data_IF_308274106935
#
_entry.id   IF_308274106935
#
_cell.length_a   1.000
_cell.length_b   1.000
_cell.length_c   1.000
_cell.angle_alpha   90.00
_cell.angle_beta   90.00
_cell.angle_gamma   90.00
#
_symmetry.space_group_name_H-M   'P 1'
#
loop_
_entity.id
_entity.type
_entity.pdbx_description
1 polymer ?
#
# COMPACT_ATOMS: atom_id res chain seq x y z
N UNK A 1 30.59 -12.60 2.19
CA UNK A 1 29.19 -12.05 1.66
C UNK A 1 29.07 -10.66 2.69
N UNK A 2 28.53 -9.86 2.27
CA UNK A 2 28.31 -8.74 2.90
C UNK A 2 27.06 -7.90 2.68
N UNK A 3 26.59 -7.63 4.13
CA UNK A 3 25.06 -7.40 4.62
C UNK A 3 24.40 -6.74 3.65
N UNK A 4 25.06 -5.97 2.82
CA UNK A 4 23.93 -5.50 1.38
C UNK A 4 23.99 -6.26 0.14
N UNK A 5 24.44 -7.28 0.21
CA UNK A 5 24.40 -8.55 -0.80
C UNK A 5 22.63 -9.32 -0.14
N UNK A 6 22.67 -9.36 0.77
CA UNK A 6 21.49 -9.99 1.46
C UNK A 6 20.39 -8.86 1.24
N UNK A 7 20.21 -7.62 1.20
CA UNK A 7 19.44 -6.55 1.28
C UNK A 7 19.15 -6.31 0.12
N UNK A 8 19.83 -6.58 -1.14
CA UNK A 8 20.13 -6.32 -2.51
C UNK A 8 19.25 -8.06 -2.93
N UNK A 9 19.90 -9.27 -2.53
CA UNK A 9 19.09 -10.29 -2.89
C UNK A 9 17.61 -10.54 -2.52
N UNK A 10 17.51 -10.06 -1.43
CA UNK A 10 16.04 -10.06 -0.40
C UNK A 10 14.92 -9.10 -1.30
N UNK A 11 15.27 -7.90 -1.66
CA UNK A 11 14.44 -6.81 -2.17
C UNK A 11 13.98 -7.90 -3.71
N UNK A 12 15.43 -8.13 -4.43
CA UNK A 12 15.07 -8.82 -6.06
C UNK A 12 14.03 -9.85 -5.85
N UNK A 13 14.64 -10.94 -4.91
CA UNK A 13 13.87 -12.31 -4.76
C UNK A 13 12.39 -11.63 -4.34
N UNK A 14 11.95 -10.90 -3.43
CA UNK A 14 10.61 -10.38 -3.11
C UNK A 14 9.83 -9.60 -4.60
N UNK A 15 10.29 -8.86 -5.11
CA UNK A 15 10.08 -8.62 -6.55
C UNK A 15 9.74 -9.81 -7.71
N UNK A 16 10.21 -10.16 -7.85
CA UNK A 16 10.21 -11.62 -8.49
C UNK A 16 9.43 -12.47 -8.41
N UNK A 17 9.28 -12.40 -6.91
CA UNK A 17 7.95 -13.62 -6.85
C UNK A 17 6.89 -12.79 -7.08
N UNK A 18 6.77 -11.39 -6.99
CA UNK A 18 5.10 -10.59 -7.15
C UNK A 18 5.27 -10.19 -8.74
N UNK A 19 6.42 -10.21 -9.75
CA UNK A 19 6.24 -9.90 -10.72
C UNK A 19 4.84 -10.12 -11.58
N UNK A 20 5.04 -11.96 -11.60
CA UNK A 20 3.09 -12.00 -12.49
C UNK A 20 1.82 -11.39 -12.25
N UNK A 21 1.75 -11.32 -10.76
CA UNK A 21 0.74 -10.41 -9.72
C UNK A 21 0.68 -9.08 -10.39
N UNK A 22 1.86 -8.09 -10.06
CA UNK A 22 2.46 -7.34 -11.19
C UNK A 22 1.27 -6.80 -12.30
N UNK A 23 1.65 -7.60 -13.16
CA UNK A 23 1.47 -7.40 -14.30
C UNK A 23 0.08 -8.26 -15.04
N UNK A 24 -0.68 -8.60 -13.99
CA UNK A 24 -2.03 -9.17 -14.20
C UNK A 24 -3.02 -8.23 -14.10
N UNK A 25 -3.73 -7.98 -15.51
CA UNK A 25 -4.94 -6.99 -15.64
C UNK A 25 -6.52 -6.93 -14.35
N UNK A 26 -6.21 -8.20 -14.05
CA UNK A 26 -7.77 -8.78 -13.18
C UNK A 26 -7.07 -8.23 -11.80
N UNK A 27 -5.98 -7.76 -11.64
CA UNK A 27 -5.33 -8.16 -10.55
C UNK A 27 -5.10 -6.51 -9.81
N UNK A 28 -5.76 -5.76 -8.84
CA UNK A 28 -5.87 -4.66 -8.41
C UNK A 28 -4.75 -4.54 -7.02
N UNK A 29 -4.21 -3.46 -6.97
CA UNK A 29 -3.57 -3.21 -4.87
C UNK A 29 -4.49 -2.37 -4.66
N UNK A 30 -4.67 -2.27 -3.43
CA UNK A 30 -4.92 -1.07 -2.25
C UNK A 30 -4.51 0.08 -2.91
N UNK A 31 -2.68 0.38 -3.45
CA UNK A 31 -2.34 1.45 -3.83
C UNK A 31 -2.56 1.76 -5.13
N UNK A 32 -3.17 1.07 -5.67
CA UNK A 32 -3.47 1.41 -7.18
C UNK A 32 -5.11 2.10 -7.29
N UNK A 33 -5.76 1.59 -6.08
CA UNK A 33 -7.28 2.18 -5.77
C UNK A 33 -6.67 4.22 -5.11
N UNK A 34 -5.78 4.44 -4.95
CA UNK A 34 -5.50 5.16 -3.75
C UNK A 34 -4.10 6.37 -4.59
N UNK A 35 -4.15 5.74 -6.09
CA UNK A 35 -3.14 6.28 -6.82
C UNK A 35 -3.46 6.32 -7.87
N UNK A 36 -2.39 7.32 -8.53
CA UNK A 36 -2.50 7.57 -10.68
C UNK A 36 -2.86 6.74 -11.26
N UNK A 37 -4.41 6.56 -11.93
CA UNK A 37 -4.61 5.19 -12.64
C UNK A 37 -3.41 4.69 -13.92
N UNK A 38 -2.89 6.09 -14.25
CA UNK A 38 -2.16 5.51 -15.43
C UNK A 38 -0.76 5.13 -14.99
N UNK A 39 -0.25 5.27 -13.44
CA UNK A 39 0.45 4.62 -13.06
C UNK A 39 0.68 3.26 -12.86
N UNK A 40 -0.49 1.82 -12.96
CA UNK A 40 -0.98 1.03 -13.28
C UNK A 40 -1.02 0.91 -14.98
N UNK A 41 -1.18 1.57 -15.56
CA UNK A 41 -1.04 0.72 -16.73
C UNK A 41 0.53 1.17 -17.18
N UNK A 42 1.54 2.02 -17.04
CA UNK A 42 2.37 1.89 -17.20
C UNK A 42 3.50 0.62 -16.28
N UNK A 43 2.92 0.32 -15.20
CA UNK A 43 3.03 -1.15 -13.99
C UNK A 43 3.15 -2.10 -15.29
N UNK A 44 1.87 -2.37 -16.02
CA UNK A 44 1.80 -3.60 -16.82
C UNK A 44 2.80 -3.67 -17.99
N UNK A 45 3.12 -2.41 -18.44
CA UNK A 45 3.90 -1.97 -19.41
C UNK A 45 5.79 -2.45 -19.44
N UNK A 46 6.09 -1.78 -18.03
CA UNK A 46 7.11 -1.63 -17.48
C UNK A 46 7.55 -1.77 -16.32
N UNK A 47 7.42 -2.91 -15.91
CA UNK A 47 7.09 -3.27 -14.47
C UNK A 47 8.11 -3.62 -13.72
N UNK A 48 9.44 -3.22 -14.51
CA UNK A 48 10.77 -3.76 -13.91
C UNK A 48 11.04 -2.28 -13.39
N UNK A 49 10.06 -0.85 -13.44
CA UNK A 49 11.23 0.00 -13.34
C UNK A 49 10.28 0.13 -11.34
N UNK A 50 9.96 -0.76 -11.12
CA UNK A 50 9.17 -0.83 -9.94
C UNK A 50 10.15 -0.84 -8.95
N UNK A 51 10.95 -1.92 -9.03
CA UNK A 51 12.58 -2.38 -8.66
C UNK A 51 13.42 -1.42 -7.90
N UNK A 52 13.18 -0.97 -7.10
CA UNK A 52 14.13 0.54 -6.27
C UNK A 52 14.74 -0.06 -5.14
N UNK A 53 15.60 1.25 -5.25
CA UNK A 53 16.83 0.85 -3.97
C UNK A 53 16.95 1.63 -3.19
N UNK A 54 16.06 3.41 -3.39
CA UNK A 54 16.19 4.65 -2.47
C UNK A 54 16.35 4.12 -1.44
N UNK A 55 16.88 4.93 -0.59
CA UNK A 55 17.52 4.29 1.05
C UNK A 55 15.86 4.88 1.96
N UNK A 56 15.39 5.81 1.76
CA UNK A 56 13.84 6.03 2.29
C UNK A 56 13.21 4.92 2.73
N UNK A 57 13.10 3.71 0.56
CA UNK A 57 12.18 2.81 0.97
C UNK A 57 12.71 1.86 1.69
N UNK A 58 14.01 1.60 1.76
CA UNK A 58 14.89 0.94 2.96
C UNK A 58 14.47 0.92 3.89
N UNK A 59 14.77 2.13 4.50
CA UNK A 59 14.26 2.68 6.35
C UNK A 59 13.23 2.29 6.11
N UNK A 60 12.17 2.20 5.02
CA UNK A 60 11.16 1.97 5.71
C UNK A 60 10.35 0.50 5.75
N UNK A 61 10.73 -0.30 5.04
CA UNK A 61 11.06 -1.79 4.99
C UNK A 61 11.77 -2.37 6.36
N UNK A 62 12.87 -2.20 6.64
CA UNK A 62 13.18 -1.81 7.73
C UNK A 62 12.17 -1.78 9.25
N UNK A 63 11.63 -0.53 8.95
CA UNK A 63 10.91 0.07 10.07
C UNK A 63 9.72 -1.21 10.18
N UNK A 64 9.33 -1.79 9.03
CA UNK A 64 7.67 -2.41 9.62
C UNK A 64 8.48 -3.95 10.03
N UNK A 65 9.64 -4.55 9.52
CA UNK A 65 10.32 -5.62 9.55
C UNK A 65 10.56 -5.29 11.14
N UNK A 66 11.16 -4.88 11.99
CA UNK A 66 11.36 -4.16 13.24
C UNK A 66 10.50 -4.25 13.98
N UNK A 67 8.92 -3.43 13.42
CA UNK A 67 7.82 -3.57 14.14
C UNK A 67 6.84 -4.87 14.32
N UNK A 68 6.67 -5.70 13.04
CA UNK A 68 6.45 -6.87 13.09
C UNK A 68 7.32 -7.85 14.32
N UNK A 69 8.61 -7.52 14.69
CA UNK A 69 9.62 -8.51 15.07
C UNK A 69 9.15 -8.09 16.83
N UNK A 70 8.86 -6.93 17.06
CA UNK A 70 8.29 -6.35 18.28
C UNK A 70 7.07 -6.63 18.93
N UNK A 71 6.24 -7.40 18.12
CA UNK A 71 5.01 -7.93 18.45
C UNK A 71 4.72 -9.41 17.98
N UNK A 72 5.94 -9.90 17.11
CA UNK A 72 5.96 -11.33 17.32
C UNK A 72 5.19 -12.06 18.40
N UNK A 73 6.00 -11.83 19.67
CA UNK A 73 5.89 -12.45 20.76
C UNK A 73 4.07 -12.61 21.25
N UNK A 74 3.48 -11.62 20.37
CA UNK A 74 2.15 -10.87 21.13
C UNK A 74 1.14 -11.86 20.15
N UNK A 75 0.33 -13.51 20.40
CA UNK A 75 -0.20 -14.06 19.82
C UNK A 75 -1.85 -13.04 19.10
N UNK A 76 -1.94 -12.29 19.50
CA UNK A 76 -3.08 -11.19 19.04
C UNK A 76 -2.93 -10.34 17.50
N UNK A 77 -1.54 -9.92 17.26
CA UNK A 77 -1.35 -9.41 16.35
C UNK A 77 -0.54 -10.14 15.32
N UNK A 78 -1.18 -9.91 14.03
CA UNK A 78 -0.33 -10.63 12.62
C UNK A 78 0.32 -9.16 11.95
N UNK A 79 1.51 -9.80 12.30
CA UNK A 79 2.44 -8.62 10.59
C UNK A 79 2.21 -8.52 9.18
N UNK A 80 2.39 -8.18 7.89
CA UNK A 80 2.05 -8.17 6.84
C UNK A 80 1.29 -9.13 6.23
N UNK A 81 -0.60 -8.93 7.52
CA UNK A 81 -1.55 -9.86 7.06
C UNK A 81 -2.08 -9.34 5.39
N UNK A 82 -2.12 -10.29 4.59
CA UNK A 82 -2.74 -10.40 2.92
C UNK A 82 -4.45 -9.91 3.29
N UNK A 83 -4.24 -9.23 2.41
CA UNK A 83 -5.90 -9.32 2.17
C UNK A 83 -6.17 -9.42 0.51
N UNK A 84 -7.04 -10.48 0.51
CA UNK A 84 -7.61 -10.26 -0.66
C UNK A 84 -9.12 -10.51 -0.88
N UNK A 85 -9.97 -9.57 -1.63
CA UNK A 85 -11.54 -9.77 -2.03
C UNK A 85 -11.52 -9.99 -3.63
N UNK A 86 -12.56 -10.50 -3.84
CA UNK A 86 -13.25 -10.51 -5.27
C UNK A 86 -13.99 -9.31 -5.51
N UNK A 87 -14.37 -8.69 -6.44
CA UNK A 87 -15.32 -7.41 -7.23
C UNK A 87 -15.49 -8.08 -8.48
N UNK A 88 -16.86 -7.80 -9.26
CA UNK A 88 -17.76 -7.85 -10.20
C UNK A 88 -18.02 -6.30 -10.47
N UNK A 89 -17.04 -5.98 -12.00
CA UNK A 89 -17.22 -4.18 -12.65
C UNK A 89 -17.33 -4.92 -13.51
N UNK A 90 -18.86 -4.30 -14.00
CA UNK A 90 -19.45 -3.94 -15.54
C UNK A 90 -18.98 -5.42 -16.01
N UNK A 91 -19.31 -6.75 -15.38
CA UNK A 91 -19.56 -7.91 -15.42
C UNK A 91 -18.12 -8.73 -16.25
N UNK A 92 -16.80 -7.90 -14.85
CA UNK A 92 -14.92 -8.48 -15.05
C UNK A 92 -14.97 -8.97 -13.71
N UNK A 93 -14.47 -10.05 -13.01
CA UNK A 93 -13.91 -10.18 -12.01
C UNK A 93 -12.58 -9.55 -11.99
N UNK A 94 -12.53 -8.87 -10.61
CA UNK A 94 -11.24 -8.17 -10.42
C UNK A 94 -11.02 -8.73 -8.52
N UNK A 95 -9.87 -8.92 -8.90
CA UNK A 95 -8.77 -9.30 -7.66
C UNK A 95 -8.17 -7.49 -6.68
N UNK A 96 -8.90 -7.65 -5.76
CA UNK A 96 -8.30 -6.29 -5.08
C UNK A 96 -6.96 -7.14 -4.01
N UNK A 97 -6.08 -6.87 -3.59
CA UNK A 97 -4.89 -7.36 -3.30
C UNK A 97 -4.35 -6.26 -2.23
N UNK A 98 -4.37 -6.38 -0.97
CA UNK A 98 -3.56 -6.01 0.16
C UNK A 98 -2.32 -6.61 1.13
N UNK A 99 -1.62 -5.30 1.59
CA UNK A 99 -0.95 -6.50 2.85
C UNK A 99 -0.53 -5.39 4.15
N UNK A 100 -1.78 -5.42 4.68
CA UNK A 100 -1.56 -4.67 5.92
C UNK A 100 -0.46 -5.14 6.70
N UNK A 101 -0.18 -3.76 7.45
CA UNK A 101 1.26 -3.61 7.72
C UNK A 101 1.07 -4.59 9.50
N UNK A 102 0.29 -4.37 10.10
CA UNK A 102 -0.60 -4.41 11.07
C UNK A 102 -2.08 -5.18 11.63
N UNK A 103 -2.10 -6.11 11.98
CA UNK A 103 -3.93 -6.58 12.19
C UNK A 103 -3.82 -7.30 13.61
N UNK A 104 -4.49 -6.29 14.39
CA UNK A 104 -4.98 -6.87 15.68
C UNK A 104 -6.46 -8.33 15.59
N UNK A 105 -5.92 -9.75 15.57
CA UNK A 105 -7.18 -10.71 15.69
C UNK A 105 -7.57 -10.89 17.15
N UNK A 106 -8.82 -11.28 17.43
CA UNK A 106 -9.65 -11.79 18.51
C UNK A 106 -9.05 -13.30 18.91
N UNK A 107 -9.42 -13.66 19.62
CA UNK A 107 -9.00 -15.64 20.14
C UNK A 107 -10.06 -16.25 19.21
N UNK A 108 -10.82 -15.95 17.95
CA UNK A 108 -11.44 -16.54 16.92
C UNK A 108 -10.31 -16.87 15.84
N UNK A 109 -9.21 -15.47 15.92
CA UNK A 109 -8.39 -15.26 14.63
C UNK A 109 -8.83 -14.59 13.53
N UNK A 110 -10.63 -13.87 13.46
CA UNK A 110 -11.12 -12.75 13.25
C UNK A 110 -9.83 -11.84 13.13
N UNK A 111 -10.13 -10.29 12.44
CA UNK A 111 -9.56 -9.17 12.18
C UNK A 111 -10.63 -8.49 12.90
N UNK A 112 -10.54 -7.40 14.12
CA UNK A 112 -11.01 -6.27 14.51
C UNK A 112 -10.22 -5.39 14.70
N UNK A 113 -8.88 -4.82 14.45
CA UNK A 113 -8.09 -3.76 14.44
C UNK A 113 -7.13 -3.74 13.30
N UNK A 114 -7.10 -2.66 12.37
CA UNK A 114 -5.46 -2.78 11.19
C UNK A 114 -4.77 -1.88 11.57
N UNK A 115 -3.86 -1.63 11.72
CA UNK A 115 -2.77 -0.74 11.72
C UNK A 115 -2.39 -0.51 10.42
N UNK A 116 -2.13 0.77 9.97
CA UNK A 116 -0.95 1.31 8.33
C UNK A 116 0.06 2.04 9.17
N UNK A 117 0.98 2.00 8.76
CA UNK A 117 2.41 2.70 9.24
C UNK A 117 3.31 3.35 8.19
N UNK A 118 3.78 4.65 8.29
CA UNK A 118 4.21 5.46 6.92
C UNK A 118 5.15 5.64 7.75
N UNK A 119 6.30 5.74 7.20
CA UNK A 119 7.24 6.33 7.76
C UNK A 119 7.95 8.09 6.46
N UNK A 120 8.49 8.50 7.19
CA UNK A 120 9.05 9.90 6.73
C UNK A 120 9.97 10.53 6.96
N UNK A 121 10.95 11.91 6.83
CA UNK A 121 11.66 12.14 7.19
C UNK A 121 10.92 13.21 8.58
N UNK A 122 10.04 14.16 8.15
CA UNK A 122 9.36 14.88 9.18
C UNK A 122 7.57 14.48 8.99
N UNK A 123 7.17 14.86 10.36
CA UNK A 123 5.37 14.69 10.44
C UNK A 123 5.25 15.51 8.92
N UNK A 124 4.40 15.43 7.79
CA UNK A 124 3.54 15.81 6.71
C UNK A 124 2.49 17.19 7.79
N UNK A 125 2.51 18.80 7.36
CA UNK A 125 1.61 19.32 7.68
C UNK A 125 0.84 19.33 7.87
N UNK A 126 0.01 18.56 6.99
CA UNK A 126 -1.32 18.22 6.53
C UNK A 126 -1.65 16.71 6.73
N UNK A 127 -0.76 16.49 7.88
CA UNK A 127 -0.89 14.99 8.42
C UNK A 127 -2.49 14.61 9.67
N UNK A 128 -2.93 13.69 9.17
CA UNK A 128 -2.82 12.72 8.22
C UNK A 128 -3.03 12.62 6.87
N UNK A 129 -2.42 12.70 5.73
CA UNK A 129 -2.62 12.65 4.43
C UNK A 129 -3.35 11.76 4.39
N UNK A 130 -4.56 12.56 3.04
CA UNK A 130 -5.94 12.25 2.71
C UNK A 130 -5.40 10.56 2.05
N UNK A 131 -4.73 10.22 1.26
CA UNK A 131 -4.48 9.38 0.20
C UNK A 131 -4.36 8.15 1.29
N UNK A 132 -3.36 8.36 2.66
CA UNK A 132 -3.18 7.27 3.65
C UNK A 132 -4.23 7.07 4.32
N UNK A 133 -4.69 7.88 4.61
CA UNK A 133 -6.18 7.51 5.40
C UNK A 133 -7.27 6.49 4.85
N UNK A 134 -7.51 6.89 3.22
CA UNK A 134 -8.20 6.42 2.25
C UNK A 134 -7.53 5.00 2.67
N UNK A 135 -6.21 4.59 2.39
CA UNK A 135 -5.27 3.49 1.81
C UNK A 135 -6.10 2.78 3.45
N UNK A 136 -5.87 3.01 4.28
CA UNK A 136 -6.27 2.32 5.76
C UNK A 136 -7.72 1.98 5.56
N UNK A 137 -8.73 3.42 5.47
CA UNK A 137 -10.11 3.33 5.01
C UNK A 137 -10.29 1.69 4.17
N UNK A 138 -9.36 1.76 3.25
CA UNK A 138 -9.97 0.36 2.34
C UNK A 138 -9.54 -0.94 3.15
N UNK A 139 -8.54 -0.98 3.80
CA UNK A 139 -8.20 -1.97 4.63
C UNK A 139 -9.68 -2.47 5.69
N UNK A 140 -10.05 -1.29 6.03
CA UNK A 140 -10.70 -1.77 7.45
C UNK A 140 -12.68 -2.08 6.68
N UNK A 141 -12.70 -1.42 5.54
CA UNK A 141 -13.43 -1.92 4.28
C UNK A 141 -14.02 -3.31 3.76
N UNK A 142 -12.14 -3.65 3.52
CA UNK A 142 -12.11 -5.32 2.86
C UNK A 142 -12.06 -5.91 3.86
N UNK A 143 -11.18 -5.94 5.56
CA UNK A 143 -11.59 -6.29 6.26
C UNK A 143 -12.97 -6.91 7.04
N UNK A 144 -13.31 -5.81 6.88
CA UNK A 144 -14.89 -5.54 7.60
C UNK A 144 -14.63 -4.95 9.52
N UNK A 145 -13.09 -4.63 9.74
CA UNK A 145 -13.29 -3.68 10.85
C UNK A 145 -13.36 -2.23 11.04
N UNK A 146 -14.14 -2.15 12.07
CA UNK A 146 -14.74 -0.92 12.58
C UNK A 146 -13.74 -0.11 13.47
N UNK A 147 -12.14 -0.32 13.81
CA UNK A 147 -11.47 0.85 13.70
C UNK A 147 -9.98 0.15 13.57
N UNK A 148 -9.61 1.43 13.05
CA UNK A 148 -7.78 1.32 12.96
C UNK A 148 -7.37 2.37 13.19
N UNK A 149 -5.66 2.04 12.93
CA UNK A 149 -5.11 3.71 13.18
C UNK A 149 -3.90 3.54 12.06
N UNK A 150 -3.54 4.85 12.08
CA UNK A 150 -2.45 5.15 11.07
C UNK A 150 -1.27 5.70 11.97
N UNK A 151 -0.39 5.09 11.90
CA UNK A 151 1.10 5.42 12.70
C UNK A 151 1.94 6.44 11.59
N UNK A 152 2.56 7.52 11.92
CA UNK A 152 3.77 7.90 11.78
C UNK A 152 4.99 7.99 12.19
N UNK A 153 5.75 7.54 11.88
CA UNK A 153 7.14 7.36 12.27
C UNK A 153 8.10 7.91 11.61
N UNK A 154 8.69 9.13 12.31
CA UNK A 154 9.74 10.44 11.45
C UNK A 154 10.70 10.49 12.34
N UNK A 155 11.56 11.11 12.14
CA UNK A 155 12.61 11.38 12.65
C UNK A 155 12.64 12.42 14.04
N UNK A 156 11.77 12.97 14.16
CA UNK A 156 11.16 14.05 15.01
C UNK A 156 10.00 13.37 15.49
N UNK A 157 9.09 12.50 15.16
CA UNK A 157 7.62 12.64 15.75
C UNK A 157 7.43 11.30 15.71
N UNK A 158 6.48 10.18 16.75
CA UNK A 158 5.91 9.43 16.67
C UNK A 158 4.96 9.72 17.21
N UNK A 159 3.62 9.68 16.12
CA UNK A 159 2.30 9.86 16.25
C UNK A 159 1.00 8.73 15.81
N UNK A 160 -0.09 8.80 16.56
CA UNK A 160 -1.09 7.58 16.33
C UNK A 160 -2.20 8.27 15.84
N UNK A 161 -2.75 7.99 14.74
CA UNK A 161 -4.44 8.81 13.73
C UNK A 161 -5.33 7.37 14.58
N UNK A 162 -6.16 7.29 15.33
CA UNK A 162 -7.22 6.68 14.96
C UNK A 162 -8.36 7.07 14.43
N UNK A 163 -9.12 5.71 13.94
CA UNK A 163 -10.25 6.13 12.84
C UNK A 163 -11.36 4.97 13.14
N UNK A 164 -12.55 5.59 12.65
CA UNK A 164 -13.64 4.50 12.54
C UNK A 164 -14.09 4.38 11.02
N UNK A 165 -14.66 3.28 10.93
CA UNK A 165 -14.87 2.74 9.48
C UNK A 165 -15.72 3.61 8.87
N UNK A 166 -15.58 3.98 7.62
CA UNK A 166 -16.52 4.90 6.73
C UNK A 166 -16.42 3.54 5.69
N UNK A 167 -17.87 3.84 4.89
CA UNK A 167 -17.99 3.07 3.88
C UNK A 167 -16.76 4.03 2.68
N UNK A 168 -16.37 2.97 1.98
CA UNK A 168 -15.69 3.60 0.29
C UNK A 168 -16.78 2.63 -0.45
N UNK A 169 -17.23 3.47 -1.89
CA UNK A 169 -17.31 2.53 -2.73
C UNK A 169 -16.13 2.12 -3.26
N UNK A 170 -16.03 0.80 -2.91
CA UNK A 170 -15.03 0.20 -3.94
C UNK A 170 -14.48 -0.10 -5.36
N UNK A 171 -16.10 -0.32 -5.68
CA UNK A 171 -16.27 -0.81 -7.57
C UNK A 171 -16.37 0.67 -8.24
N UNK A 172 -16.80 1.88 -7.75
CA UNK A 172 -16.26 2.72 -8.40
C UNK A 172 -14.81 3.25 -8.57
N UNK A 173 -13.97 3.07 -7.27
CA UNK A 173 -12.46 3.04 -7.41
C UNK A 173 -12.05 2.14 -8.55
N UNK A 174 -12.62 0.88 -8.42
CA UNK A 174 -12.17 -0.16 -9.16
C UNK A 174 -12.15 0.24 -10.64
N UNK A 175 -13.75 0.56 -10.82
CA UNK A 175 -14.14 1.19 -12.20
C UNK A 175 -12.89 2.26 -12.56
N UNK A 176 -13.03 3.27 -12.03
CA UNK A 176 -11.72 4.30 -12.32
C UNK A 176 -10.65 3.88 -12.47
N UNK A 177 -9.79 3.28 -11.89
CA UNK A 177 -8.26 3.15 -11.85
C UNK A 177 -8.36 2.00 -12.97
N UNK A 178 -9.27 0.97 -13.06
CA UNK A 178 -9.50 0.16 -14.84
C UNK A 178 -9.47 0.84 -16.14
N UNK A 179 -10.21 1.89 -15.79
CA UNK A 179 -10.73 2.48 -16.89
C UNK A 179 -9.83 3.98 -17.25
N UNK A 180 -8.39 3.85 -16.35
CA UNK A 180 -7.68 4.67 -16.50
C UNK A 180 -8.44 6.46 -16.24
N UNK A 181 -9.36 6.83 -15.22
CA UNK A 181 -9.67 7.71 -15.79
C UNK A 181 -9.20 9.07 -14.59
N UNK A 182 -8.31 8.54 -13.90
CA UNK A 182 -7.79 9.65 -12.68
C UNK A 182 -6.19 9.67 -12.73
N UNK A 183 -5.35 10.65 -13.21
CA UNK A 183 -4.15 10.47 -13.32
C UNK A 183 -3.75 12.29 -13.56
N UNK A 184 -3.23 12.42 -13.08
CA UNK A 184 -2.43 11.65 -11.45
C UNK A 184 -4.08 12.34 -11.12
N UNK A 185 -4.14 11.16 -9.30
CA UNK A 185 -5.07 11.51 -8.71
C UNK A 185 -4.64 12.93 -7.88
N UNK A 186 -3.46 12.41 -7.50
CA UNK A 186 -3.10 13.64 -6.71
C UNK A 186 -1.93 14.65 -7.23
N UNK A 187 -2.27 15.96 -7.56
CA UNK A 187 -1.06 16.68 -8.04
C UNK A 187 0.36 16.57 -7.92
N UNK A 188 0.77 16.24 -6.76
CA UNK A 188 2.12 15.81 -6.19
C UNK A 188 2.51 14.45 -6.92
N UNK A 189 1.82 13.88 -7.14
CA UNK A 189 2.37 12.15 -7.82
C UNK A 189 3.32 12.10 -8.97
N UNK A 190 2.98 13.31 -9.65
CA UNK A 190 3.92 13.32 -10.91
C UNK A 190 5.33 13.41 -10.50
N UNK A 191 5.85 13.93 -9.12
CA UNK A 191 6.82 14.20 -8.80
C UNK A 191 7.90 13.34 -8.44
N UNK A 192 7.05 12.10 -8.03
CA UNK A 192 8.20 11.16 -7.38
C UNK A 192 7.91 10.03 -8.20
N UNK A 193 6.72 9.74 -9.32
CA UNK A 193 6.50 8.49 -10.03
C UNK A 193 7.78 8.56 -11.02
N UNK A 194 8.04 7.04 -10.67
CA UNK A 194 9.33 6.56 -11.37
C UNK A 194 8.62 6.53 -13.06
N UNK A 195 7.77 6.28 -13.33
CA UNK A 195 7.38 6.74 -14.68
C UNK A 195 7.34 7.88 -15.39
N UNK A 196 7.79 8.94 -14.56
CA UNK A 196 7.38 10.07 -14.67
C UNK A 196 8.25 10.80 -16.50
N UNK A 197 9.25 10.08 -17.02
CA UNK A 197 10.37 10.21 -17.70
C UNK A 197 9.72 9.79 -19.19
N UNK A 198 8.46 9.00 -19.18
CA UNK A 198 8.11 7.93 -19.88
C UNK A 198 6.33 8.24 -20.13
N UNK A 199 6.13 8.41 -18.92
CA UNK A 199 4.25 8.97 -19.16
C UNK A 199 3.97 10.29 -19.45
N UNK A 200 2.95 10.33 -20.99
CA UNK A 200 2.60 11.13 -21.58
C UNK A 200 1.54 12.07 -20.50
N UNK A 201 1.00 11.33 -19.42
CA UNK A 201 0.26 12.63 -18.21
C UNK A 201 0.92 12.96 -17.87
N UNK A 202 2.27 13.21 -17.80
CA UNK A 202 3.03 13.74 -16.68
C UNK A 202 3.24 15.15 -16.34
N UNK A 203 2.69 15.77 -15.26
CA UNK A 203 2.49 17.06 -14.87
C UNK A 203 3.99 17.57 -14.11
N UNK A 204 4.49 18.90 -15.09
CA UNK A 204 5.25 19.33 -14.73
C UNK A 204 5.63 19.77 -12.87
#
# INVERSE_FOLDING_TARGET
MYVLSRIYNKKVNEYMVRLKELTDPYTLYITDLVSCSHKRVLRHVYPHLLLRFEPPLIVGDLIHAGLAKMLEDENEWIAEYNVERKFEVDGIEYKVLGRADLVKVDSSGKPVYVVEVKTSKELPQNAPLEHHVIQLQLYMNLLEVDKGSLIYITSDALVEYEFDRQHINIIDLIRETVNDNMHPRYSWECRYCVYRKLCPYAKR
#
